data_IF_669156569623
#
_entry.id   IF_669156569623
#
_cell.length_a   1.000
_cell.length_b   1.000
_cell.length_c   1.000
_cell.angle_alpha   90.00
_cell.angle_beta   90.00
_cell.angle_gamma   90.00
#
_symmetry.space_group_name_H-M   'P 1'
#
loop_
_entity.id
_entity.type
_entity.pdbx_description
1 polymer ?
#
# COMPACT_ATOMS: atom_id res chain seq x y z
N UNK A 1 -7.51 -13.25 6.78
CA UNK A 1 -7.62 -12.39 6.50
C UNK A 1 -7.45 -11.10 6.96
N UNK A 2 -7.46 -10.14 6.74
CA UNK A 2 -6.92 -8.78 7.11
C UNK A 2 -7.81 -8.10 7.21
N UNK A 3 -8.32 -7.29 8.46
CA UNK A 3 -9.49 -6.64 8.06
C UNK A 3 -9.11 -5.08 8.05
N UNK A 4 -10.08 -4.13 7.86
CA UNK A 4 -9.99 -2.75 7.48
C UNK A 4 -8.79 -2.27 8.65
N UNK A 5 -8.91 -2.76 9.88
CA UNK A 5 -8.47 -2.28 10.65
C UNK A 5 -6.60 -3.08 10.79
N UNK A 6 -6.61 -3.78 10.03
CA UNK A 6 -5.04 -4.22 10.14
C UNK A 6 -4.44 -3.90 8.56
N UNK A 7 -5.00 -3.18 7.69
CA UNK A 7 -4.90 -2.42 6.92
C UNK A 7 -4.00 -1.11 7.41
N UNK A 8 -4.74 -0.58 8.08
CA UNK A 8 -4.23 1.08 8.84
C UNK A 8 -2.88 0.66 9.68
N UNK A 9 -3.16 -0.40 10.57
CA UNK A 9 -2.06 -0.86 11.19
C UNK A 9 -0.83 -1.11 10.32
N UNK A 10 -0.76 -1.93 9.35
CA UNK A 10 0.22 -1.99 8.45
C UNK A 10 0.83 -1.26 8.07
N UNK A 11 0.01 0.32 7.42
CA UNK A 11 0.62 1.38 6.73
C UNK A 11 1.19 2.70 7.74
N UNK A 12 -0.09 2.41 9.21
CA UNK A 12 0.62 3.42 9.80
C UNK A 12 1.93 3.76 10.48
N UNK A 13 2.65 3.31 10.39
CA UNK A 13 4.19 3.34 10.56
C UNK A 13 5.23 3.79 9.43
N UNK A 14 4.21 3.83 8.08
CA UNK A 14 4.83 3.85 7.08
C UNK A 14 5.50 5.36 6.79
N UNK A 15 5.29 6.22 7.54
CA UNK A 15 5.46 7.81 7.36
C UNK A 15 6.95 7.88 7.83
N UNK A 16 7.46 7.18 8.50
CA UNK A 16 8.88 7.14 9.03
C UNK A 16 9.88 6.44 8.02
N UNK A 17 9.53 5.88 6.76
CA UNK A 17 10.41 5.18 5.96
C UNK A 17 11.05 5.80 5.56
N UNK A 18 12.62 5.88 6.18
CA UNK A 18 13.51 6.36 5.00
C UNK A 18 14.11 5.97 3.56
N UNK A 19 13.98 4.68 3.82
CA UNK A 19 14.51 3.93 2.14
C UNK A 19 13.18 2.87 1.88
N UNK A 20 12.33 3.11 1.23
CA UNK A 20 11.16 2.66 0.81
C UNK A 20 11.73 1.36 0.32
N UNK A 21 12.92 1.72 -0.68
CA UNK A 21 13.44 0.23 -1.14
C UNK A 21 13.83 -0.96 -0.59
N UNK A 22 14.43 -0.72 0.74
CA UNK A 22 15.15 -1.54 1.47
C UNK A 22 13.76 -2.01 1.79
N UNK A 23 13.07 -1.31 2.87
CA UNK A 23 12.01 -2.02 3.09
C UNK A 23 11.11 -3.19 1.84
N UNK A 24 10.95 -2.69 0.79
CA UNK A 24 10.20 -3.82 -0.27
C UNK A 24 11.12 -4.83 -0.36
N UNK A 25 12.28 -4.28 0.22
CA UNK A 25 13.58 -5.42 -0.61
C UNK A 25 13.83 -6.68 0.62
N UNK A 26 13.16 -6.12 2.16
CA UNK A 26 13.22 -6.90 3.25
C UNK A 26 12.51 -8.85 2.95
N UNK A 27 12.76 -9.64 3.32
CA UNK A 27 12.32 -10.66 2.87
C UNK A 27 10.60 -10.64 4.07
N UNK A 28 10.41 -10.39 4.84
CA UNK A 28 9.55 -10.58 5.81
C UNK A 28 8.52 -9.31 5.51
N UNK A 29 9.63 -7.74 5.72
CA UNK A 29 8.62 -6.63 6.01
C UNK A 29 7.61 -6.51 4.11
N UNK A 30 8.62 -6.38 3.62
CA UNK A 30 8.53 -6.46 1.71
C UNK A 30 7.08 -7.46 1.20
N UNK A 31 7.16 -8.63 1.89
CA UNK A 31 5.84 -10.02 1.53
C UNK A 31 5.52 -9.19 2.38
N UNK A 32 5.24 -9.12 3.52
CA UNK A 32 3.63 -8.49 4.41
C UNK A 32 3.06 -7.28 3.60
N UNK A 33 3.94 -6.57 3.27
CA UNK A 33 3.36 -4.96 2.72
C UNK A 33 2.68 -5.75 1.24
N UNK A 34 3.54 -6.12 0.66
CA UNK A 34 2.41 -6.89 -0.58
C UNK A 34 1.39 -7.75 -0.39
N UNK A 35 1.18 -8.38 0.18
CA UNK A 35 0.32 -9.23 0.73
C UNK A 35 -1.32 -8.52 1.38
N UNK A 36 -0.84 -7.76 2.54
CA UNK A 36 -1.62 -6.57 2.77
C UNK A 36 -2.38 -5.47 1.74
N UNK A 37 -1.17 -5.29 0.44
CA UNK A 37 -2.09 -4.97 -0.32
C UNK A 37 -3.16 -5.08 -1.42
N UNK A 38 -2.17 -6.58 -1.75
CA UNK A 38 -3.37 -7.53 -2.68
C UNK A 38 -4.57 -7.41 -1.50
N UNK A 39 -4.36 -8.05 0.16
CA UNK A 39 -5.90 -8.35 0.49
C UNK A 39 -6.38 -6.68 0.32
N UNK A 40 -6.13 -6.02 0.48
CA UNK A 40 -7.05 -4.80 0.33
C UNK A 40 -7.41 -4.55 -1.01
N UNK A 41 -6.72 -4.99 -2.06
CA UNK A 41 -7.14 -4.92 -3.78
C UNK A 41 -8.71 -5.94 -3.63
N UNK A 42 -8.09 -7.21 -2.57
CA UNK A 42 -9.10 -8.20 -3.09
C UNK A 42 -10.74 -7.88 -2.45
N UNK A 43 -10.94 -6.81 -1.49
CA UNK A 43 -12.31 -6.44 -0.90
C UNK A 43 -12.74 -5.08 -1.12
N UNK A 44 -14.10 -4.53 -1.93
CA UNK A 44 -14.88 -3.63 -2.35
C UNK A 44 -14.73 -2.79 -2.17
N UNK A 45 -14.55 -2.57 -0.67
CA UNK A 45 -14.39 -0.70 -0.40
C UNK A 45 -13.91 -0.10 -0.70
N UNK A 46 -13.71 1.05 -1.10
CA UNK A 46 -12.68 2.33 -1.57
C UNK A 46 -11.98 2.38 -0.49
N UNK A 47 -10.81 2.92 -0.52
CA UNK A 47 -9.76 3.56 -0.05
C UNK A 47 -10.04 4.79 0.93
N UNK A 48 -10.87 5.67 0.60
CA UNK A 48 -11.43 6.58 1.86
C UNK A 48 -12.16 5.65 3.08
N UNK A 49 -13.24 4.94 2.88
CA UNK A 49 -13.81 4.08 3.79
C UNK A 49 -13.01 3.19 4.75
N UNK A 50 -11.82 2.88 4.05
CA UNK A 50 -10.86 1.92 4.94
C UNK A 50 -9.75 2.45 5.46
N UNK A 51 -9.48 3.75 5.22
CA UNK A 51 -8.44 4.50 5.86
C UNK A 51 -8.76 5.69 6.62
N UNK A 52 -9.90 5.97 6.24
CA UNK A 52 -10.51 7.36 6.54
C UNK A 52 -9.62 8.31 6.85
N UNK A 53 -9.06 8.93 8.15
CA UNK A 53 -8.24 9.93 8.36
C UNK A 53 -6.54 9.90 7.77
N UNK A 54 -6.45 8.48 7.60
CA UNK A 54 -5.25 7.72 7.34
C UNK A 54 -5.21 7.49 5.55
N UNK A 55 -6.27 8.31 5.05
CA UNK A 55 -6.01 7.98 2.98
C UNK A 55 -5.06 8.52 2.54
N UNK A 56 -4.77 9.92 2.82
CA UNK A 56 -3.74 10.42 2.10
C UNK A 56 -1.89 9.88 2.48
N UNK A 57 -1.61 8.98 3.36
CA UNK A 57 -0.73 8.31 4.25
C UNK A 57 -0.76 7.05 3.37
N UNK A 58 -1.89 6.23 3.28
CA UNK A 58 -2.04 4.80 2.29
C UNK A 58 -1.59 5.70 0.67
N UNK A 59 -2.08 6.74 0.07
CA UNK A 59 -2.12 7.23 -1.28
C UNK A 59 0.08 7.13 -1.55
N UNK A 60 0.22 8.29 -0.30
CA UNK A 60 1.58 8.29 -0.25
C UNK A 60 2.44 6.77 -0.29
N UNK A 61 2.28 6.21 0.48
CA UNK A 61 2.54 4.70 0.76
C UNK A 61 2.83 3.88 -0.93
N UNK A 62 1.59 4.17 -1.66
CA UNK A 62 1.14 3.55 -3.02
C UNK A 62 1.92 3.93 -4.09
N UNK A 63 2.38 5.45 -4.05
CA UNK A 63 3.35 5.95 -5.07
C UNK A 63 4.63 5.57 -4.90
N UNK A 64 4.86 5.83 -3.45
CA UNK A 64 6.22 5.32 -3.08
C UNK A 64 6.45 3.96 -3.61
N UNK A 65 5.94 3.27 -3.09
CA UNK A 65 6.47 1.96 -3.69
C UNK A 65 6.60 1.31 -5.06
N UNK A 66 5.25 1.69 -5.40
CA UNK A 66 4.99 1.94 -6.74
C UNK A 66 6.70 2.41 -7.68
N UNK A 67 7.03 3.45 -6.81
CA UNK A 67 8.80 4.18 -7.97
C UNK A 67 9.38 3.04 -7.26
N UNK A 68 9.57 2.07 -6.60
CA UNK A 68 10.78 1.17 -6.46
C UNK A 68 10.08 0.10 -6.67
N UNK A 69 8.78 -0.38 -7.30
CA UNK A 69 9.43 -1.78 -8.52
C UNK A 69 9.87 -1.39 -9.89
N UNK A 70 10.42 -2.01 -10.01
CA UNK A 70 11.43 -2.49 -11.65
C UNK A 70 10.09 -2.92 -12.63
N UNK A 71 8.99 -3.60 -11.91
CA UNK A 71 7.79 -3.99 -12.89
C UNK A 71 6.82 -3.20 -12.78
N UNK A 72 5.98 -2.59 -13.63
CA UNK A 72 4.81 -1.77 -13.69
C UNK A 72 3.62 -2.72 -13.32
N UNK A 73 3.54 -4.17 -13.82
CA UNK A 73 2.86 -5.06 -13.15
C UNK A 73 2.50 -4.59 -11.50
N UNK A 74 2.51 -4.14 -10.51
CA UNK A 74 2.32 -4.69 -9.16
C UNK A 74 1.23 -4.18 -8.65
N UNK A 75 0.90 -4.80 -6.73
CA UNK A 75 0.08 -4.28 -6.62
C UNK A 75 -0.40 -2.97 -6.02
N UNK A 76 0.74 -1.96 -5.96
CA UNK A 76 0.95 -0.72 -5.96
C UNK A 76 0.15 0.14 -6.55
N UNK A 77 0.61 -0.22 -7.65
CA UNK A 77 -0.01 0.76 -9.14
C UNK A 77 -1.02 0.36 -9.38
N UNK A 78 -1.47 -1.37 -9.01
CA UNK A 78 -3.34 -1.55 -9.24
C UNK A 78 -3.87 -1.19 -8.41
N UNK A 79 -3.90 -0.58 -7.01
CA UNK A 79 -4.38 0.34 -6.14
C UNK A 79 -4.28 1.96 -6.75
N UNK A 80 -3.00 2.32 -7.38
CA UNK A 80 -3.36 3.71 -8.10
C UNK A 80 -4.28 3.64 -9.03
N UNK A 81 -4.47 2.88 -9.74
CA UNK A 81 -5.19 2.75 -11.17
C UNK A 81 -6.68 2.54 -10.64
N UNK A 82 -6.72 1.87 -9.55
CA UNK A 82 -8.16 1.79 -9.04
C UNK A 82 -9.24 2.80 -8.48
N UNK A 83 -8.24 3.42 -7.74
CA UNK A 83 -8.34 4.83 -6.96
C UNK A 83 -8.50 5.72 -7.83
N UNK A 84 -8.13 5.86 -9.07
CA UNK A 84 -7.89 6.85 -9.78
C UNK A 84 -6.37 7.73 -9.44
N UNK A 85 -5.75 7.64 -8.91
CA UNK A 85 -4.63 8.02 -8.23
C UNK A 85 -3.41 8.24 -9.13
N UNK A 86 -3.29 6.93 -10.56
CA UNK A 86 -2.37 7.43 -11.29
C UNK A 86 -2.84 8.21 -12.30
N UNK A 87 -1.99 9.07 -13.32
CA UNK A 87 -2.16 10.19 -14.22
C UNK A 87 -1.13 9.65 -15.59
#
# INVERSE_FOLDING_TARGET
AISGKGFKSEYYGLGRIIDAGAYLSHPILGARLIECTEAFLSQPNPAYKVFGNELMHFRSCMILFNNQCDNKDNPFRRVLIREHWLF
#
